data_IF_505002667344
#
_entry.id   IF_505002667344
#
_cell.length_a   1.000
_cell.length_b   1.000
_cell.length_c   1.000
_cell.angle_alpha   90.00
_cell.angle_beta   90.00
_cell.angle_gamma   90.00
#
_symmetry.space_group_name_H-M   'P 1'
#
loop_
_entity.id
_entity.type
_entity.pdbx_description
1 polymer ?
#
# COMPACT_ATOMS: atom_id res chain seq x y z
N UNK A 1 20.37 -30.19 18.10
CA UNK A 1 19.57 -28.78 17.75
C UNK A 1 18.67 -28.45 19.12
N UNK A 2 19.54 -28.13 20.18
CA UNK A 2 18.66 -27.66 21.25
C UNK A 2 17.75 -26.61 21.13
N UNK A 3 16.16 -27.24 21.96
CA UNK A 3 14.93 -26.29 21.81
C UNK A 3 15.38 -24.57 22.07
N UNK A 4 16.85 -24.43 22.64
CA UNK A 4 16.96 -22.98 22.62
C UNK A 4 17.51 -21.92 20.83
N UNK A 5 18.15 -23.05 19.99
CA UNK A 5 18.12 -22.59 18.74
C UNK A 5 16.75 -22.26 18.19
N UNK A 6 15.72 -23.03 18.21
CA UNK A 6 14.37 -22.84 17.96
C UNK A 6 13.47 -21.56 18.65
N UNK A 7 13.43 -21.60 20.36
CA UNK A 7 13.22 -20.70 20.74
C UNK A 7 14.06 -18.89 19.99
N UNK A 8 15.34 -19.17 19.88
CA UNK A 8 15.77 -17.88 19.15
C UNK A 8 15.36 -17.87 17.67
N UNK A 9 15.67 -18.63 16.98
CA UNK A 9 14.66 -18.47 15.08
C UNK A 9 13.81 -18.11 14.93
N UNK A 10 12.70 -18.62 16.15
CA UNK A 10 10.99 -18.23 15.93
C UNK A 10 11.05 -16.95 16.09
N UNK A 11 11.95 -15.90 17.08
CA UNK A 11 11.09 -15.02 17.87
C UNK A 11 12.20 -13.49 16.91
N UNK A 12 12.89 -13.92 15.86
CA UNK A 12 13.01 -12.69 15.11
C UNK A 12 12.65 -12.83 13.54
N UNK A 13 12.44 -13.99 12.83
CA UNK A 13 11.88 -14.42 11.51
C UNK A 13 10.23 -14.06 11.64
N UNK A 14 9.50 -13.55 12.40
CA UNK A 14 7.94 -13.16 12.24
C UNK A 14 8.16 -11.65 12.03
N UNK A 15 8.87 -10.71 12.66
CA UNK A 15 8.73 -9.20 12.66
C UNK A 15 9.66 -9.23 10.69
N UNK A 16 9.81 -10.21 10.51
CA UNK A 16 10.68 -9.93 8.86
C UNK A 16 10.19 -10.38 8.02
N UNK A 17 9.15 -10.98 8.05
CA UNK A 17 8.80 -11.86 6.85
C UNK A 17 7.10 -10.73 7.15
N UNK A 18 6.65 -10.29 8.07
CA UNK A 18 5.61 -9.49 8.17
C UNK A 18 5.98 -7.93 7.32
N UNK A 19 7.50 -7.50 7.80
CA UNK A 19 7.26 -6.75 7.25
C UNK A 19 7.89 -6.52 5.49
N UNK A 20 8.45 -7.77 5.39
CA UNK A 20 8.29 -8.12 3.95
C UNK A 20 6.96 -8.23 3.04
N UNK A 21 6.31 -8.80 3.94
CA UNK A 21 4.89 -8.77 3.02
C UNK A 21 4.34 -7.25 3.35
N UNK A 22 4.53 -6.61 3.72
CA UNK A 22 3.94 -5.00 3.99
C UNK A 22 4.92 -4.20 3.29
N UNK A 23 5.77 -4.98 2.76
CA UNK A 23 6.91 -4.56 1.92
C UNK A 23 6.22 -4.25 0.87
N UNK A 24 5.96 -5.79 0.53
CA UNK A 24 5.54 -6.12 -1.22
C UNK A 24 3.73 -5.81 -1.49
N UNK A 25 3.16 -5.36 -0.42
CA UNK A 25 2.04 -4.96 -0.44
C UNK A 25 1.90 -3.18 -0.77
N UNK A 26 2.82 -2.01 -0.18
CA UNK A 26 3.01 -1.07 -0.46
C UNK A 26 3.39 -1.12 -1.38
N UNK A 27 4.71 -1.80 -1.93
CA UNK A 27 5.28 -1.42 -3.58
C UNK A 27 3.95 -2.13 -4.82
N UNK A 28 2.95 -2.83 -4.48
CA UNK A 28 1.83 -3.29 -5.08
C UNK A 28 0.78 -2.65 -5.69
N UNK A 29 0.82 -1.26 -4.07
CA UNK A 29 -0.35 -0.01 -3.99
C UNK A 29 0.63 1.21 -5.16
N UNK A 30 1.81 1.18 -4.91
CA UNK A 30 2.53 2.35 -5.69
C UNK A 30 2.10 1.87 -6.79
N UNK A 31 2.70 0.67 -7.62
CA UNK A 31 2.84 0.56 -8.94
C UNK A 31 1.33 0.60 -9.61
N UNK A 32 -0.01 -0.15 -8.97
CA UNK A 32 -1.17 -0.10 -9.11
C UNK A 32 -1.41 1.83 -9.58
N UNK A 33 -0.69 2.71 -8.68
CA UNK A 33 -0.85 3.64 -8.34
C UNK A 33 -0.15 4.52 -9.93
N UNK A 34 1.16 4.25 -10.20
CA UNK A 34 1.53 4.78 -11.40
C UNK A 34 1.37 4.31 -12.83
N UNK A 35 0.11 2.80 -12.59
CA UNK A 35 -0.12 2.36 -14.04
C UNK A 35 -1.45 2.45 -14.57
N UNK A 36 -2.24 2.32 -13.25
CA UNK A 36 -3.73 2.82 -13.24
C UNK A 36 -4.28 4.17 -13.69
N UNK A 37 -3.44 4.96 -12.69
CA UNK A 37 -3.84 5.97 -12.33
C UNK A 37 -3.38 7.00 -14.40
N UNK A 38 -2.29 6.81 -14.66
CA UNK A 38 -1.80 7.31 -15.69
C UNK A 38 -2.64 6.89 -17.36
N UNK A 39 -3.21 5.36 -16.96
CA UNK A 39 -3.82 5.07 -18.24
C UNK A 39 -5.21 5.87 -18.33
N UNK A 40 -6.28 6.04 -16.89
CA UNK A 40 -7.53 6.81 -16.50
C UNK A 40 -7.56 8.06 -17.08
N UNK A 41 -6.34 8.98 -17.14
CA UNK A 41 -6.18 10.62 -17.33
C UNK A 41 -6.23 10.54 -18.67
N UNK A 42 -5.70 9.53 -19.53
CA UNK A 42 -6.10 9.68 -20.81
C UNK A 42 -7.23 9.21 -21.44
N UNK A 43 -8.04 8.67 -20.86
CA UNK A 43 -9.39 8.27 -21.40
C UNK A 43 -10.46 9.57 -20.33
N UNK A 44 -10.16 9.79 -19.53
CA UNK A 44 -11.13 11.15 -19.32
C UNK A 44 -10.90 12.27 -20.00
N UNK A 45 -9.76 12.76 -20.59
CA UNK A 45 -9.32 14.00 -21.07
C UNK A 45 -10.15 13.87 -22.82
N UNK A 46 -9.62 12.13 -23.27
CA UNK A 46 -10.59 12.15 -24.67
C UNK A 46 -12.11 12.50 -24.49
N UNK A 47 -12.51 12.07 -23.42
CA UNK A 47 -14.17 12.33 -23.18
C UNK A 47 -14.68 13.40 -22.87
N UNK A 48 -13.99 14.19 -22.26
CA UNK A 48 -14.11 15.88 -22.11
C UNK A 48 -14.74 15.75 -20.51
N UNK A 49 -15.15 14.55 -19.70
CA UNK A 49 -15.50 14.81 -18.65
C UNK A 49 -15.21 15.04 -17.66
N UNK A 50 -15.90 15.38 -16.44
CA UNK A 50 -15.35 15.85 -15.31
C UNK A 50 -15.24 14.73 -14.93
N UNK A 51 -13.27 14.56 -13.93
CA UNK A 51 -12.85 13.74 -13.15
C UNK A 51 -13.83 14.33 -11.59
N UNK A 52 -13.78 12.56 -11.15
CA UNK A 52 -14.42 12.21 -9.66
C UNK A 52 -13.22 13.03 -8.85
N UNK A 53 -13.48 13.83 -7.65
CA UNK A 53 -13.14 14.13 -6.71
C UNK A 53 -11.82 13.22 -6.28
N UNK A 54 -12.32 12.03 -5.84
CA UNK A 54 -11.21 10.93 -5.44
C UNK A 54 -10.14 10.85 -6.95
N UNK A 55 -10.94 10.59 -7.98
CA UNK A 55 -9.92 10.43 -9.10
C UNK A 55 -8.39 12.00 -8.98
N UNK A 56 -9.34 13.09 -8.88
CA UNK A 56 -8.10 13.88 -9.05
C UNK A 56 -7.28 13.50 -7.58
N UNK A 57 -7.64 12.91 -6.82
CA UNK A 57 -6.58 12.89 -6.04
C UNK A 57 -5.99 11.65 -6.24
N UNK A 58 -6.21 11.01 -7.06
CA UNK A 58 -5.35 9.67 -7.43
C UNK A 58 -4.12 10.08 -8.17
N UNK A 59 -4.83 10.99 -9.16
CA UNK A 59 -4.17 11.58 -10.25
C UNK A 59 -3.13 12.62 -9.50
N UNK A 60 -3.45 13.04 -8.42
CA UNK A 60 -2.40 14.17 -8.00
C UNK A 60 -1.25 13.50 -7.46
N UNK A 61 -1.47 12.38 -6.69
CA UNK A 61 -0.83 11.86 -5.99
C UNK A 61 0.37 10.25 -6.85
N UNK A 62 -0.32 10.12 -8.31
CA UNK A 62 0.22 9.39 -9.00
C UNK A 62 1.19 10.68 -9.85
N UNK A 63 1.17 11.59 -9.97
CA UNK A 63 2.01 12.57 -10.55
C UNK A 63 2.74 12.88 -10.09
N UNK A 64 2.79 13.15 -7.94
CA UNK A 64 3.82 13.51 -7.62
C UNK A 64 4.57 12.07 -7.39
N UNK A 65 3.81 10.77 -7.35
CA UNK A 65 5.02 9.49 -7.15
C UNK A 65 5.59 9.51 -8.20
N UNK A 66 5.22 9.91 -9.85
CA UNK A 66 5.63 9.53 -11.16
C UNK A 66 7.02 10.73 -10.85
N UNK A 67 6.82 11.76 -10.70
CA UNK A 67 7.68 12.86 -10.84
C UNK A 67 9.03 12.57 -9.79
N UNK A 68 8.38 12.33 -8.58
CA UNK A 68 9.69 11.92 -7.95
C UNK A 68 9.55 10.22 -7.27
N UNK A 69 9.58 9.08 -8.05
CA UNK A 69 9.88 8.22 -8.11
C UNK A 69 11.14 7.39 -6.69
N UNK A 70 11.96 8.05 -6.93
CA UNK A 70 13.06 7.69 -5.59
C UNK A 70 12.66 8.23 -4.64
N UNK A 71 11.65 9.32 -4.25
CA UNK A 71 11.50 9.44 -3.07
C UNK A 71 10.72 8.58 -2.65
N UNK A 72 9.46 8.48 -3.49
CA UNK A 72 8.39 7.05 -3.26
C UNK A 72 8.99 6.12 -2.72
N UNK A 73 10.02 5.52 -3.34
CA UNK A 73 10.90 4.31 -3.02
C UNK A 73 11.37 4.68 -1.55
N UNK A 74 12.10 5.49 -1.99
CA UNK A 74 12.72 5.99 -0.26
C UNK A 74 11.92 5.84 0.74
N UNK A 75 10.73 6.33 0.40
CA UNK A 75 10.24 6.39 1.61
C UNK A 75 8.77 5.46 2.02
N UNK A 76 9.09 4.23 1.32
CA UNK A 76 8.38 2.87 1.64
C UNK A 76 9.64 2.23 2.17
N UNK A 77 10.70 2.39 1.59
CA UNK A 77 11.96 1.46 2.17
C UNK A 77 12.31 2.09 4.06
N UNK A 78 11.69 3.40 4.51
CA UNK A 78 12.27 4.10 5.23
C UNK A 78 10.78 3.43 6.38
N UNK A 79 9.56 3.27 5.81
CA UNK A 79 8.39 2.92 6.30
C UNK A 79 8.78 1.38 6.67
N UNK A 80 9.45 0.40 5.90
CA UNK A 80 9.80 -0.68 6.17
C UNK A 80 10.92 -1.05 7.20
N UNK A 81 11.74 0.40 7.97
CA UNK A 81 12.51 0.35 8.23
C UNK A 81 11.72 0.35 9.70
N UNK A 82 11.07 1.74 9.77
CA UNK A 82 10.10 1.87 10.92
C UNK A 82 9.87 0.31 11.18
N UNK A 83 9.05 0.10 10.00
CA UNK A 83 8.37 -0.90 10.72
C UNK A 83 8.89 -2.36 11.54
N UNK A 84 10.04 -2.34 10.63
CA UNK A 84 10.91 -3.81 11.37
C UNK A 84 11.67 -3.55 12.48
N UNK A 85 11.96 -2.39 12.97
CA UNK A 85 12.17 -1.52 14.22
C UNK A 85 11.21 -1.90 15.10
N UNK A 86 9.49 -1.45 15.30
CA UNK A 86 8.83 -0.93 16.30
C UNK A 86 8.22 -2.76 16.08
N UNK A 87 8.04 -3.92 14.98
CA UNK A 87 7.90 -4.87 14.89
C UNK A 87 8.62 -5.94 16.15
N UNK A 88 9.55 -5.40 16.03
CA UNK A 88 10.55 -6.39 16.99
C UNK A 88 10.73 -5.88 18.49
N UNK A 89 10.57 -4.45 18.61
CA UNK A 89 10.63 -3.63 20.10
C UNK A 89 9.04 -4.46 20.36
N UNK A 90 7.79 -4.09 19.75
CA UNK A 90 6.49 -4.87 20.80
C UNK A 90 6.66 -6.37 20.65
N UNK A 91 7.02 -7.34 19.81
CA UNK A 91 7.36 -8.54 20.05
C UNK A 91 8.34 -8.69 20.89
N UNK A 92 9.05 -8.30 21.31
CA UNK A 92 10.10 -8.26 22.27
C UNK A 92 9.87 -8.21 23.81
N UNK A 93 8.27 -7.38 23.68
CA UNK A 93 7.52 -6.83 25.08
C UNK A 93 6.14 -7.99 25.14
N UNK A 94 5.94 -8.69 25.57
CA UNK A 94 4.96 -9.70 25.72
C UNK A 94 3.86 -9.12 25.95
N UNK A 95 4.12 -7.87 26.69
CA UNK A 95 2.46 -6.70 27.02
C UNK A 95 2.29 -6.11 25.95
N UNK A 96 3.01 -6.06 25.46
CA UNK A 96 2.51 -4.73 23.70
C UNK A 96 2.27 -5.75 22.32
N UNK A 97 2.33 -7.33 22.72
CA UNK A 97 2.19 -8.08 21.69
C UNK A 97 0.61 -7.70 21.02
N UNK A 98 -0.37 -7.39 21.58
CA UNK A 98 -1.61 -7.14 20.92
C UNK A 98 -1.33 -6.40 20.00
N UNK A 99 -0.36 -4.93 20.74
CA UNK A 99 -0.79 -3.72 20.13
C UNK A 99 0.46 -4.00 18.46
N UNK A 100 1.62 -4.97 18.99
CA UNK A 100 2.20 -5.47 17.91
C UNK A 100 1.07 -5.58 16.71
N UNK A 101 0.30 -6.62 16.80
CA UNK A 101 -0.68 -7.30 16.55
C UNK A 101 -2.01 -5.97 15.22
N UNK A 102 -2.36 -5.20 15.91
CA UNK A 102 -2.95 -3.90 15.52
C UNK A 102 -1.88 -3.45 14.72
N UNK A 103 -1.06 -3.36 15.00
CA UNK A 103 0.31 -2.56 13.81
C UNK A 103 0.32 -3.34 12.85
N UNK A 104 0.24 -4.71 12.67
CA UNK A 104 0.81 -5.39 11.72
C UNK A 104 -0.73 -5.60 10.76
N UNK A 105 -1.48 -5.48 11.58
CA UNK A 105 -2.77 -4.90 10.70
C UNK A 105 -3.46 -4.45 9.74
N UNK A 106 -2.87 -3.05 10.60
CA UNK A 106 -3.24 -2.12 9.74
C UNK A 106 -1.84 -1.66 9.01
N UNK A 107 -0.85 -1.99 8.80
CA UNK A 107 0.04 -1.90 7.61
C UNK A 107 -0.21 -3.09 6.62
N UNK A 108 -0.98 -4.29 6.81
CA UNK A 108 -1.93 -5.04 6.18
C UNK A 108 -2.83 -4.82 5.27
N UNK A 109 -3.76 -3.89 6.12
CA UNK A 109 -5.19 -3.51 5.47
C UNK A 109 -5.07 -2.39 4.82
N UNK A 110 -4.29 -1.12 5.16
CA UNK A 110 -4.33 0.16 4.78
C UNK A 110 -3.88 0.26 3.38
N UNK A 111 -3.22 -0.55 2.68
CA UNK A 111 -2.57 -0.70 1.37
C UNK A 111 -3.83 -1.07 0.59
N UNK A 112 -4.24 -2.45 1.04
CA UNK A 112 -5.63 -2.62 0.40
C UNK A 112 -6.66 -2.20 0.34
N UNK A 113 -6.83 -1.35 1.33
CA UNK A 113 -8.19 -0.14 1.71
C UNK A 113 -7.49 1.09 0.69
N UNK A 114 -6.40 1.35 0.34
CA UNK A 114 -6.08 2.44 -0.23
C UNK A 114 -6.45 1.42 -2.05
N UNK A 115 -6.13 0.16 -1.94
CA UNK A 115 -6.23 -0.42 -3.64
C UNK A 115 -7.57 -0.39 -3.87
N UNK A 116 -8.34 -0.84 -2.83
CA UNK A 116 -9.74 -1.07 -3.22
C UNK A 116 -10.33 0.64 -3.47
N UNK A 117 -10.37 1.12 -2.62
CA UNK A 117 -10.38 2.71 -2.47
C UNK A 117 -10.01 3.12 -4.12
N UNK A 118 -9.12 2.93 -4.77
CA UNK A 118 -8.74 3.77 -5.82
C UNK A 118 -9.93 2.90 -6.59
N UNK A 119 -9.97 1.75 -7.32
CA UNK A 119 -10.10 1.03 -8.15
C UNK A 119 -12.04 0.89 -7.87
N UNK A 120 -12.39 1.92 -6.75
CA UNK A 120 -14.04 1.87 -6.72
C UNK A 120 -14.24 2.85 -7.55
N UNK A 121 -13.39 3.84 -6.72
CA UNK A 121 -13.49 5.22 -8.17
C UNK A 121 -13.23 5.51 -9.05
N UNK A 122 -12.32 4.56 -9.66
CA UNK A 122 -12.50 4.41 -11.65
C UNK A 122 -13.40 3.78 -11.65
N UNK A 123 -13.75 2.56 -10.85
CA UNK A 123 -14.92 1.76 -11.80
C UNK A 123 -15.80 2.68 -11.79
N UNK A 124 -16.90 3.45 -11.09
CA UNK A 124 -18.04 4.29 -10.82
C UNK A 124 -17.85 4.71 -12.59
N UNK A 125 -17.27 5.94 -12.69
CA UNK A 125 -17.01 6.81 -13.96
C UNK A 125 -16.69 5.73 -15.09
N UNK A 126 -16.09 5.05 -15.29
CA UNK A 126 -16.04 3.91 -15.90
C UNK A 126 -16.77 3.15 -16.78
N UNK A 127 -18.23 2.39 -15.68
CA UNK A 127 -19.94 2.20 -16.19
C UNK A 127 -20.30 3.33 -16.78
N UNK A 128 -20.10 4.17 -16.10
CA UNK A 128 -21.14 5.60 -16.56
C UNK A 128 -20.71 5.66 -18.22
N UNK A 129 -19.58 5.82 -18.34
CA UNK A 129 -18.86 5.91 -19.74
C UNK A 129 -19.60 5.12 -20.86
N UNK A 130 -19.40 3.26 -19.85
CA UNK A 130 -19.61 2.48 -21.15
C UNK A 130 -21.20 2.41 -21.60
N UNK A 131 -21.98 2.68 -20.86
CA UNK A 131 -23.54 2.66 -19.94
C UNK A 131 -23.73 4.01 -21.57
N UNK A 132 -23.04 5.01 -21.39
CA UNK A 132 -23.67 6.38 -22.26
C UNK A 132 -23.26 6.16 -23.69
N UNK A 133 -22.18 5.11 -24.09
CA UNK A 133 -21.83 5.07 -25.34
C UNK A 133 -22.72 4.06 -25.84
N UNK A 134 -23.48 3.06 -25.25
CA UNK A 134 -24.17 1.39 -25.48
C UNK A 134 -25.38 1.63 -26.16
#
# INVERSE_FOLDING_TARGET
MSDEQQAKSGGWLAPLILTVIHGILWFAWLGLLLRIVSGFENIFADFGMELPVATIWAIGLANLAFRFWYLAILLIAGLCAVDLALLRVLFARRKLAVLAWFWAMAMFFVPLALMAWIAVWLWIPLVRLIHDLS
#
